data_IF_232797131828
#
_entry.id   IF_232797131828
#
_cell.length_a   1.000
_cell.length_b   1.000
_cell.length_c   1.000
_cell.angle_alpha   90.00
_cell.angle_beta   90.00
_cell.angle_gamma   90.00
#
_symmetry.space_group_name_H-M   'P 1'
#
loop_
_entity.id
_entity.type
_entity.pdbx_description
1 polymer ?
#
# COMPACT_ATOMS: atom_id res chain seq x y z
N UNK A 1 -19.87 14.83 20.26
CA UNK A 1 -20.64 14.07 19.62
C UNK A 1 -19.85 12.59 19.86
N UNK A 2 -20.34 11.92 20.22
CA UNK A 2 -20.15 10.32 20.76
C UNK A 2 -19.75 9.42 19.42
N UNK A 3 -18.36 9.27 19.70
CA UNK A 3 -17.85 8.35 18.89
C UNK A 3 -18.55 6.80 19.61
N UNK A 4 -19.26 6.50 19.47
CA UNK A 4 -20.05 4.87 19.37
C UNK A 4 -18.62 3.96 19.15
N UNK A 5 -17.68 3.45 20.27
CA UNK A 5 -16.54 2.44 19.62
C UNK A 5 -17.80 1.15 19.56
N UNK A 6 -17.88 1.01 18.36
CA UNK A 6 -19.10 -0.18 17.92
C UNK A 6 -18.12 -1.75 18.70
N UNK A 7 -18.12 -2.03 19.84
CA UNK A 7 -17.91 -3.41 20.50
C UNK A 7 -17.51 -4.37 18.92
N UNK A 8 -16.26 -4.89 19.48
CA UNK A 8 -15.84 -5.53 18.57
C UNK A 8 -16.23 -7.05 18.56
N UNK A 9 -16.74 -7.70 17.95
CA UNK A 9 -17.95 -9.09 17.90
C UNK A 9 -16.63 -9.70 18.47
N UNK A 10 -17.05 -10.67 19.64
CA UNK A 10 -15.76 -12.01 19.96
C UNK A 10 -15.23 -12.72 18.46
N UNK A 11 -15.90 -12.61 17.34
CA UNK A 11 -15.21 -13.68 16.58
C UNK A 11 -14.20 -12.77 15.95
N UNK A 12 -14.75 -11.49 15.53
CA UNK A 12 -13.55 -10.37 14.71
C UNK A 12 -12.63 -10.39 15.71
N UNK A 13 -12.28 -10.16 17.02
CA UNK A 13 -11.00 -10.02 17.78
C UNK A 13 -10.48 -11.60 18.30
N UNK A 14 -11.47 -12.50 17.83
CA UNK A 14 -10.41 -13.98 17.62
C UNK A 14 -9.56 -13.85 15.98
N UNK A 15 -10.43 -13.12 15.07
CA UNK A 15 -9.67 -13.79 14.03
C UNK A 15 -8.36 -12.28 13.78
N UNK A 16 -8.33 -11.24 14.81
CA UNK A 16 -7.52 -9.89 14.40
C UNK A 16 -6.28 -11.15 15.48
N UNK A 17 -6.55 -11.75 16.80
CA UNK A 17 -5.76 -12.44 17.31
C UNK A 17 -5.17 -13.12 16.43
N UNK A 18 -5.74 -13.80 15.69
CA UNK A 18 -5.49 -15.37 14.94
C UNK A 18 -4.31 -14.63 13.89
N UNK A 19 -4.33 -13.46 13.60
CA UNK A 19 -3.66 -12.58 12.30
C UNK A 19 -2.40 -12.17 13.03
N UNK A 20 -2.27 -12.05 13.95
CA UNK A 20 -1.42 -11.22 15.15
C UNK A 20 0.03 -12.24 15.34
N UNK A 21 -0.42 -13.46 15.61
CA UNK A 21 -0.16 -14.59 16.15
C UNK A 21 0.93 -15.04 14.40
N UNK A 22 0.49 -14.95 13.74
CA UNK A 22 1.20 -14.74 12.78
C UNK A 22 1.83 -13.52 11.97
N UNK A 23 1.89 -12.83 12.94
CA UNK A 23 2.72 -11.51 12.40
C UNK A 23 1.91 -11.11 11.04
N UNK A 24 1.00 -10.87 10.47
CA UNK A 24 0.48 -10.14 9.56
C UNK A 24 0.41 -8.74 9.62
N UNK A 25 0.90 -8.25 8.48
CA UNK A 25 0.86 -6.64 8.42
C UNK A 25 -0.84 -6.09 8.67
N UNK A 26 -0.84 -4.71 9.05
CA UNK A 26 -1.74 -4.28 9.37
C UNK A 26 -2.84 -3.84 8.09
N UNK A 27 -2.32 -4.07 7.34
CA UNK A 27 -2.59 -3.31 5.66
C UNK A 27 -3.28 -4.80 5.60
N UNK A 28 -3.27 -5.87 5.73
CA UNK A 28 -3.33 -7.09 5.71
C UNK A 28 -4.26 -7.69 6.46
N UNK A 29 -4.39 -7.62 7.87
CA UNK A 29 -5.43 -7.65 8.59
C UNK A 29 -6.36 -6.46 8.21
N UNK A 30 -6.72 -5.52 8.01
CA UNK A 30 -7.69 -4.64 6.97
C UNK A 30 -8.60 -5.46 6.03
N UNK A 31 -7.10 -5.59 5.24
CA UNK A 31 -7.86 -6.79 3.65
C UNK A 31 -9.18 -7.40 4.55
N UNK A 32 -8.55 -8.75 5.26
CA UNK A 32 -9.36 -10.25 5.40
C UNK A 32 -10.37 -9.59 6.16
N UNK A 33 -10.27 -8.83 7.19
CA UNK A 33 -11.23 -8.40 8.18
C UNK A 33 -12.41 -7.39 7.16
N UNK A 34 -12.13 -6.78 6.04
CA UNK A 34 -12.87 -6.17 4.87
C UNK A 34 -13.58 -7.78 3.90
N UNK A 35 -12.93 -8.28 4.02
CA UNK A 35 -13.50 -9.76 3.27
C UNK A 35 -14.89 -10.33 4.26
N UNK A 36 -14.35 -10.80 5.26
CA UNK A 36 -15.32 -11.54 6.20
C UNK A 36 -16.77 -10.44 6.30
N UNK A 37 -16.43 -8.97 6.51
CA UNK A 37 -17.45 -7.95 6.37
C UNK A 37 -18.55 -7.98 4.85
N UNK A 38 -18.12 -8.70 3.95
CA UNK A 38 -18.14 -7.76 2.61
C UNK A 38 -19.20 -9.34 2.80
N UNK A 39 -18.84 -10.72 3.38
CA UNK A 39 -19.93 -11.89 3.26
C UNK A 39 -20.47 -11.87 4.06
N UNK A 40 -20.41 -11.21 5.81
CA UNK A 40 -21.69 -10.96 5.87
C UNK A 40 -22.87 -10.11 5.52
N UNK A 41 -22.51 -9.28 5.14
CA UNK A 41 -23.54 -8.09 4.48
C UNK A 41 -24.39 -8.47 3.78
N UNK A 42 -23.74 -9.82 2.64
CA UNK A 42 -23.94 -10.60 1.66
C UNK A 42 -25.14 -11.43 2.36
N UNK A 43 -24.76 -12.02 3.06
CA UNK A 43 -25.47 -12.99 3.90
C UNK A 43 -27.12 -12.91 4.51
N UNK A 44 -26.46 -11.09 5.16
CA UNK A 44 -27.42 -10.75 6.05
C UNK A 44 -27.17 -11.43 7.39
N UNK A 45 -26.29 -12.31 7.97
CA UNK A 45 -26.51 -13.15 9.09
C UNK A 45 -24.84 -13.33 9.50
N UNK A 46 -24.60 -14.05 10.39
CA UNK A 46 -23.02 -14.19 10.84
C UNK A 46 -22.12 -15.26 9.92
N UNK A 47 -20.93 -14.90 9.90
CA UNK A 47 -20.22 -15.10 8.54
C UNK A 47 -20.15 -16.76 9.07
N UNK A 48 -19.98 -17.29 10.07
CA UNK A 48 -19.50 -18.36 10.72
C UNK A 48 -20.95 -19.92 10.32
N UNK A 49 -22.01 -18.79 9.91
CA UNK A 49 -22.64 -19.71 9.73
C UNK A 49 -23.14 -20.13 8.33
N UNK A 50 -21.96 -19.52 7.60
CA UNK A 50 -22.02 -19.91 5.67
C UNK A 50 -22.02 -21.28 5.68
N UNK A 51 -22.62 -21.52 4.22
CA UNK A 51 -22.52 -22.69 3.33
C UNK A 51 -21.77 -22.55 2.30
N UNK A 52 -21.22 -24.06 2.01
CA UNK A 52 -20.68 -24.23 0.87
C UNK A 52 -21.27 -23.34 -0.36
N UNK A 53 -22.55 -23.47 -0.12
CA UNK A 53 -23.43 -23.05 -1.66
C UNK A 53 -23.16 -21.37 -1.43
N UNK A 54 -23.80 -21.08 -0.12
CA UNK A 54 -23.37 -19.45 0.28
C UNK A 54 -22.32 -19.13 -0.05
N UNK A 55 -21.35 -19.39 -0.24
CA UNK A 55 -19.64 -19.32 -1.14
C UNK A 55 -19.81 -19.27 -2.21
N UNK A 56 -20.50 -20.07 -2.63
CA UNK A 56 -20.17 -20.37 -4.38
C UNK A 56 -21.39 -19.20 -4.71
N UNK A 57 -22.54 -18.88 -3.94
CA UNK A 57 -22.93 -18.18 -4.53
C UNK A 57 -22.65 -16.47 -4.33
N UNK A 58 -22.03 -16.21 -3.06
CA UNK A 58 -21.19 -15.12 -2.52
C UNK A 58 -20.17 -14.81 -3.83
N UNK A 59 -18.90 -15.67 -4.31
CA UNK A 59 -18.22 -15.55 -5.73
C UNK A 59 -18.95 -15.71 -7.01
N UNK A 60 -20.18 -15.68 -7.02
CA UNK A 60 -21.03 -15.12 -8.40
C UNK A 60 -21.12 -13.66 -8.52
N UNK A 61 -21.81 -13.42 -7.05
CA UNK A 61 -22.54 -12.02 -6.75
C UNK A 61 -20.97 -10.97 -6.82
N UNK A 62 -20.26 -11.53 -6.72
CA UNK A 62 -18.82 -10.67 -6.58
C UNK A 62 -18.12 -10.46 -8.05
N UNK A 63 -18.31 -11.25 -8.87
CA UNK A 63 -18.22 -11.69 -10.54
C UNK A 63 -18.91 -10.38 -11.20
N UNK A 64 -20.23 -10.88 -10.48
CA UNK A 64 -21.79 -10.30 -11.26
C UNK A 64 -21.95 -8.48 -11.40
N UNK A 65 -21.06 -8.01 -10.09
CA UNK A 65 -21.30 -6.73 -9.50
C UNK A 65 -19.98 -6.29 -10.30
N UNK A 66 -19.01 -6.93 -11.31
CA UNK A 66 -17.81 -6.49 -11.74
C UNK A 66 -16.47 -6.14 -11.06
N UNK A 67 -16.72 -6.70 -9.89
CA UNK A 67 -15.34 -6.55 -9.36
C UNK A 67 -14.37 -7.50 -10.08
N UNK A 68 -13.28 -6.50 -9.59
CA UNK A 68 -11.87 -6.85 -10.59
C UNK A 68 -11.65 -8.34 -10.04
N UNK A 69 -10.70 -9.50 -11.19
CA UNK A 69 -9.99 -10.47 -10.29
C UNK A 69 -9.25 -9.99 -9.46
N UNK A 70 -8.63 -9.67 -9.32
CA UNK A 70 -7.36 -9.28 -8.21
C UNK A 70 -7.88 -9.10 -7.02
N UNK A 71 -9.30 -7.87 -6.84
CA UNK A 71 -10.01 -7.67 -5.93
C UNK A 71 -11.17 -9.11 -4.84
N UNK A 72 -11.50 -10.20 -5.90
CA UNK A 72 -12.16 -11.28 -5.94
C UNK A 72 -10.87 -11.88 -5.62
N UNK A 73 -9.92 -12.72 -5.62
CA UNK A 73 -8.48 -13.37 -5.09
C UNK A 73 -8.37 -12.63 -3.97
N UNK A 74 -8.20 -11.47 -3.70
CA UNK A 74 -7.57 -10.67 -2.68
C UNK A 74 -8.79 -11.45 -1.16
N UNK A 75 -9.95 -10.97 -1.39
CA UNK A 75 -11.83 -11.49 -1.09
C UNK A 75 -11.41 -12.86 -0.98
N UNK A 76 -11.10 -13.75 -1.60
CA UNK A 76 -11.34 -15.29 -1.28
C UNK A 76 -9.83 -15.26 -0.38
N UNK A 77 -8.43 -14.84 -0.21
CA UNK A 77 -7.79 -15.39 0.51
C UNK A 77 -7.83 -14.84 2.23
N UNK A 78 -8.62 -13.80 2.37
CA UNK A 78 -8.96 -13.54 3.45
C UNK A 78 -10.06 -14.18 3.84
N UNK A 79 -11.08 -14.48 3.31
CA UNK A 79 -12.00 -15.51 3.64
C UNK A 79 -11.54 -17.18 3.98
N UNK A 80 -10.68 -17.52 2.98
CA UNK A 80 -9.76 -18.74 3.10
C UNK A 80 -9.48 -18.75 4.66
N UNK A 81 -8.31 -17.53 5.04
CA UNK A 81 -8.16 -17.52 6.54
C UNK A 81 -9.34 -17.62 7.44
N UNK A 82 -9.94 -16.97 7.13
CA UNK A 82 -11.13 -17.01 8.45
C UNK A 82 -11.75 -18.24 8.48
N UNK A 83 -11.87 -18.98 7.55
CA UNK A 83 -12.44 -19.91 7.75
C UNK A 83 -11.17 -21.57 8.12
N UNK A 84 -9.98 -21.27 7.75
CA UNK A 84 -9.63 -22.30 7.94
C UNK A 84 -8.66 -21.81 9.23
N UNK A 85 -8.29 -20.57 9.57
CA UNK A 85 -7.37 -20.45 10.76
C UNK A 85 -8.39 -20.09 12.01
N UNK A 86 -9.48 -19.19 11.76
CA UNK A 86 -10.40 -18.56 12.47
C UNK A 86 -11.20 -19.45 13.40
N UNK A 87 -11.99 -20.21 11.89
CA UNK A 87 -13.12 -21.31 12.33
C UNK A 87 -12.89 -22.63 12.44
N UNK A 88 -11.54 -23.18 11.73
CA UNK A 88 -11.48 -24.35 12.00
C UNK A 88 -11.84 -24.84 11.25
N UNK A 89 -12.54 -24.84 9.72
CA UNK A 89 -13.36 -25.30 9.05
C UNK A 89 -12.75 -25.35 7.25
N UNK A 90 -11.53 -25.67 7.21
CA UNK A 90 -10.82 -25.42 5.87
C UNK A 90 -11.53 -26.57 4.91
N UNK A 91 -12.43 -26.61 4.51
CA UNK A 91 -13.12 -27.64 3.85
C UNK A 91 -14.33 -26.57 3.07
N UNK A 92 -14.41 -25.40 4.16
CA UNK A 92 -15.36 -24.08 3.06
C UNK A 92 -14.25 -23.24 2.83
N UNK A 93 -12.76 -23.10 3.33
CA UNK A 93 -11.77 -21.99 2.30
C UNK A 93 -12.04 -22.77 0.66
N UNK A 94 -11.59 -24.47 0.82
CA UNK A 94 -11.23 -24.72 -0.46
C UNK A 94 -12.54 -24.73 -1.58
N UNK A 95 -14.10 -24.85 -0.98
CA UNK A 95 -14.86 -24.41 -1.80
C UNK A 95 -15.13 -22.60 -3.28
N UNK A 96 -13.96 -22.01 -2.37
CA UNK A 96 -14.15 -20.64 -3.16
C UNK A 96 -12.71 -20.71 -4.46
N UNK A 97 -12.87 -20.61 -5.85
CA UNK A 97 -12.11 -21.04 -6.47
C UNK A 97 -11.20 -19.52 -6.76
N UNK A 98 -9.89 -19.43 -7.48
CA UNK A 98 -9.38 -18.05 -7.71
C UNK A 98 -9.63 -17.98 -9.02
N UNK A 99 -10.48 -16.58 -9.26
CA UNK A 99 -10.28 -16.15 -10.91
C UNK A 99 -9.12 -15.77 -11.77
N UNK A 100 -9.06 -15.91 -12.87
CA UNK A 100 -7.82 -16.04 -13.78
C UNK A 100 -8.07 -14.49 -13.99
N UNK A 101 -6.48 -14.14 -13.77
CA UNK A 101 -5.83 -12.29 -13.95
C UNK A 101 -5.26 -12.53 -15.17
N UNK A 102 -5.63 -11.76 -15.83
CA UNK A 102 -5.26 -11.53 -17.11
C UNK A 102 -3.58 -10.44 -16.41
N UNK A 103 -2.25 -10.85 -17.10
CA UNK A 103 -1.62 -9.98 -16.97
C UNK A 103 -1.13 -9.30 -18.62
N UNK A 104 -1.56 -8.22 -18.61
CA UNK A 104 -1.26 -7.24 -19.87
C UNK A 104 0.25 -6.50 -19.05
N UNK A 105 1.21 -6.65 -20.07
CA UNK A 105 2.50 -6.02 -20.37
C UNK A 105 2.14 -4.10 -19.74
N UNK A 106 2.59 -3.76 -18.78
CA UNK A 106 2.68 -3.00 -18.81
C UNK A 106 3.78 -1.82 -19.60
N UNK A 107 2.68 -0.32 -19.97
CA UNK A 107 3.13 0.41 -20.64
C UNK A 107 4.68 0.78 -20.27
N UNK A 108 5.85 0.62 -21.15
CA UNK A 108 7.34 0.88 -20.59
C UNK A 108 7.55 2.68 -21.33
N UNK A 109 7.29 4.00 -20.68
CA UNK A 109 7.66 5.19 -20.77
C UNK A 109 9.64 5.14 -21.17
N UNK A 110 9.61 6.15 -22.28
CA UNK A 110 10.92 6.35 -22.73
C UNK A 110 11.84 7.38 -21.47
N UNK A 111 12.73 7.17 -21.92
CA UNK A 111 13.38 8.42 -20.94
C UNK A 111 12.90 9.86 -20.83
N UNK A 112 12.95 10.47 -22.22
CA UNK A 112 12.34 11.34 -22.92
C UNK A 112 11.07 11.39 -21.99
N UNK A 113 10.01 10.60 -22.36
CA UNK A 113 8.34 10.63 -21.30
C UNK A 113 9.07 11.10 -20.17
N UNK A 114 9.62 10.25 -19.35
CA UNK A 114 10.14 10.15 -17.94
C UNK A 114 10.62 11.53 -17.56
N UNK A 115 11.14 12.22 -18.15
CA UNK A 115 11.67 13.59 -17.91
C UNK A 115 10.63 14.49 -18.39
N UNK A 116 9.81 14.49 -19.24
CA UNK A 116 8.55 15.21 -19.36
C UNK A 116 7.70 14.96 -17.97
N UNK A 117 6.93 13.74 -18.01
CA UNK A 117 6.25 13.46 -16.86
C UNK A 117 7.21 14.28 -15.65
N UNK A 118 8.06 14.08 -14.92
CA UNK A 118 8.85 14.98 -14.03
C UNK A 118 8.62 16.18 -14.21
N UNK A 119 8.70 16.49 -15.22
CA UNK A 119 9.06 18.38 -15.65
C UNK A 119 7.74 18.83 -14.80
N UNK A 120 6.26 17.89 -15.64
CA UNK A 120 5.00 18.88 -15.28
C UNK A 120 4.67 18.57 -13.75
N UNK A 121 5.40 17.55 -13.26
CA UNK A 121 4.69 18.01 -11.70
C UNK A 121 4.98 18.94 -11.19
N UNK A 122 3.55 19.38 -10.33
CA UNK A 122 3.96 20.73 -9.81
C UNK A 122 4.18 21.46 -9.45
N UNK A 123 5.27 20.81 -8.05
CA UNK A 123 6.38 21.57 -7.73
C UNK A 123 7.00 20.58 -7.63
N UNK A 124 8.46 21.31 -7.02
CA UNK A 124 10.05 21.23 -6.79
C UNK A 124 10.26 19.77 -5.72
N UNK A 125 9.14 19.37 -5.05
CA UNK A 125 8.83 18.66 -4.20
C UNK A 125 8.74 17.20 -4.59
N UNK A 126 7.55 17.09 -5.72
CA UNK A 126 7.06 16.34 -6.17
C UNK A 126 8.06 15.69 -7.38
N UNK A 127 8.36 16.80 -8.16
CA UNK A 127 9.37 16.42 -9.20
C UNK A 127 11.07 15.63 -8.70
N UNK A 128 11.24 16.10 -7.31
CA UNK A 128 12.30 15.21 -6.71
C UNK A 128 11.85 14.32 -6.35
N UNK A 129 10.88 13.62 -5.73
CA UNK A 129 10.41 12.64 -5.49
C UNK A 129 10.18 11.54 -6.39
N UNK A 130 9.83 11.90 -7.74
CA UNK A 130 9.49 11.18 -8.76
C UNK A 130 10.56 11.10 -9.35
N UNK A 131 11.95 11.81 -9.85
CA UNK A 131 13.58 11.50 -9.91
C UNK A 131 13.79 10.66 -8.43
N UNK A 132 13.43 10.43 -7.46
CA UNK A 132 13.84 9.38 -6.74
C UNK A 132 13.28 8.24 -7.13
N UNK A 133 12.06 8.31 -7.42
CA UNK A 133 11.41 6.92 -7.61
C UNK A 133 12.15 6.38 -9.00
N UNK A 134 12.46 7.15 -9.88
CA UNK A 134 13.25 6.49 -11.35
C UNK A 134 14.58 6.75 -11.30
N UNK A 135 15.28 7.17 -10.85
CA UNK A 135 16.55 6.88 -10.57
C UNK A 135 17.17 6.48 -9.69
N UNK A 136 16.56 6.01 -8.43
CA UNK A 136 17.02 4.51 -7.59
C UNK A 136 15.95 4.12 -7.53
N UNK A 137 14.81 3.52 -8.60
CA UNK A 137 14.13 2.06 -8.06
C UNK A 137 13.42 2.35 -6.98
N UNK A 138 12.76 3.77 -6.52
CA UNK A 138 11.70 3.30 -5.02
C UNK A 138 10.64 3.08 -5.54
N UNK A 139 9.95 2.60 -4.54
CA UNK A 139 8.49 2.14 -4.58
C UNK A 139 8.16 3.27 -3.78
N UNK A 140 6.93 3.69 -4.34
CA UNK A 140 5.75 4.78 -3.63
C UNK A 140 6.10 5.05 -2.45
N UNK A 141 5.77 4.10 -1.40
CA UNK A 141 5.16 3.32 -0.07
C UNK A 141 7.26 4.11 0.59
N UNK A 142 7.86 3.35 -0.13
CA UNK A 142 9.82 3.37 0.18
C UNK A 142 9.86 5.22 -0.04
N UNK A 143 9.70 5.98 -0.93
CA UNK A 143 9.73 7.49 -1.00
C UNK A 143 9.38 8.10 -0.38
N UNK A 144 8.26 7.42 0.17
CA UNK A 144 7.49 8.73 1.06
C UNK A 144 8.02 8.66 2.74
N UNK A 145 8.64 7.39 2.75
CA UNK A 145 9.08 6.85 4.18
C UNK A 145 10.52 7.34 4.29
N UNK A 146 11.03 7.64 3.32
CA UNK A 146 12.45 8.33 3.20
C UNK A 146 13.17 9.44 4.61
N UNK A 147 13.56 9.23 5.05
CA UNK A 147 13.93 10.63 6.07
C UNK A 147 15.46 11.25 5.35
N UNK A 148 15.86 12.23 5.58
CA UNK A 148 16.96 13.17 5.39
C UNK A 148 18.48 12.17 5.78
N UNK A 149 18.33 11.81 6.81
CA UNK A 149 19.40 10.63 7.28
C UNK A 149 19.57 9.55 6.51
N UNK A 150 18.95 9.31 5.64
CA UNK A 150 18.98 8.19 4.66
C UNK A 150 19.45 7.91 3.33
N UNK A 151 19.90 9.25 2.94
CA UNK A 151 20.89 9.69 2.02
C UNK A 151 22.14 9.87 2.60
N UNK A 152 23.62 8.95 1.79
CA UNK A 152 24.46 8.73 2.44
C UNK A 152 25.65 9.60 1.24
N UNK A 153 25.06 10.89 0.90
CA UNK A 153 26.10 11.63 0.03
C UNK A 153 27.74 11.25 -0.04
N UNK A 154 28.87 10.14 0.48
CA UNK A 154 29.59 9.87 0.43
C UNK A 154 29.78 8.56 -0.06
N UNK A 155 29.05 7.66 0.24
CA UNK A 155 29.18 6.49 -0.22
C UNK A 155 27.78 6.06 -1.69
N UNK A 156 27.55 7.19 -2.04
CA UNK A 156 26.44 7.65 -2.73
C UNK A 156 25.16 6.53 -2.93
N UNK A 157 24.87 6.45 -1.73
CA UNK A 157 23.29 5.35 -1.52
C UNK A 157 22.40 5.65 -0.89
N UNK A 158 21.48 5.60 -0.78
CA UNK A 158 20.35 5.78 0.11
C UNK A 158 19.67 4.54 0.84
N UNK A 159 19.21 4.93 2.09
CA UNK A 159 18.86 3.41 2.69
C UNK A 159 17.72 3.62 2.67
N UNK A 160 16.79 2.36 2.51
CA UNK A 160 15.25 2.30 2.21
C UNK A 160 15.28 1.55 3.91
N UNK A 161 14.45 1.94 4.82
CA UNK A 161 14.50 1.07 6.02
C UNK A 161 12.64 0.18 5.49
N UNK A 162 12.61 -0.95 5.81
CA UNK A 162 11.59 -2.05 5.99
C UNK A 162 10.71 -2.02 4.73
N UNK A 163 11.39 -1.93 3.62
CA UNK A 163 11.36 -2.56 2.45
C UNK A 163 10.52 -2.90 2.52
N UNK A 164 9.98 -3.94 0.93
CA UNK A 164 9.20 -5.56 1.01
C UNK A 164 9.74 -6.32 1.55
N UNK A 165 8.63 -6.84 2.85
CA UNK A 165 8.81 -8.02 3.28
C UNK A 165 10.05 -7.95 4.50
N UNK A 166 9.88 -6.10 5.14
CA UNK A 166 10.59 -5.89 6.02
C UNK A 166 12.17 -5.90 6.19
N UNK A 167 12.62 -6.06 4.73
CA UNK A 167 14.36 -6.26 4.55
C UNK A 167 14.38 -4.74 4.06
N UNK A 168 15.60 -4.44 4.75
CA UNK A 168 16.30 -3.01 4.60
C UNK A 168 17.51 -3.30 3.47
N UNK A 169 17.47 -2.20 2.96
CA UNK A 169 18.23 -1.99 1.30
C UNK A 169 19.01 -0.96 1.18
N UNK A 170 20.16 -1.18 0.56
CA UNK A 170 20.29 0.41 -0.17
C UNK A 170 20.07 0.54 -1.48
N UNK A 171 19.78 1.65 -1.83
CA UNK A 171 19.56 1.88 -3.11
C UNK A 171 21.06 3.21 -4.23
N UNK A 172 21.29 2.59 -5.16
CA UNK A 172 21.88 3.64 -5.75
C UNK A 172 22.04 4.74 -5.99
N UNK A 173 22.37 5.87 -5.15
CA UNK A 173 22.22 7.39 -5.53
C UNK A 173 22.48 7.74 -6.64
N UNK A 174 22.69 7.99 -8.15
CA UNK A 174 23.25 9.01 -9.64
C UNK A 174 23.67 10.25 -8.97
N UNK A 175 24.52 10.63 -9.30
CA UNK A 175 24.98 12.45 -9.19
C UNK A 175 24.20 13.08 -9.37
N UNK A 176 23.49 13.11 -10.60
CA UNK A 176 22.28 14.41 -10.86
C UNK A 176 20.78 13.89 -9.88
N UNK A 177 20.53 12.84 -9.27
CA UNK A 177 19.87 12.59 -8.22
C UNK A 177 20.22 13.42 -6.99
N UNK A 178 21.08 13.27 -6.68
CA UNK A 178 21.97 14.02 -5.88
C UNK A 178 21.83 15.73 -5.56
N UNK A 179 22.14 16.19 -6.66
CA UNK A 179 22.13 17.64 -7.48
C UNK A 179 20.34 17.75 -7.40
N UNK A 180 19.30 16.98 -7.15
CA UNK A 180 18.01 17.26 -7.16
C UNK A 180 17.82 17.53 -5.22
N UNK A 181 18.34 16.39 -5.54
CA UNK A 181 18.26 16.54 -3.62
C UNK A 181 18.60 17.48 -2.58
N UNK A 182 19.49 17.68 -2.84
CA UNK A 182 20.14 19.20 -2.92
C UNK A 182 19.46 20.52 -2.48
N UNK A 183 19.02 20.81 -4.41
CA UNK A 183 18.50 21.76 -4.71
C UNK A 183 16.84 21.73 -3.39
N UNK A 184 16.29 20.61 -3.62
CA UNK A 184 15.08 20.25 -2.86
C UNK A 184 15.55 20.61 -1.15
N UNK A 185 16.32 20.78 -0.76
CA UNK A 185 17.07 20.50 0.37
C UNK A 185 16.91 22.39 0.52
N UNK A 186 18.24 22.83 -0.07
CA UNK A 186 18.25 24.49 -0.34
C UNK A 186 16.64 25.38 -0.48
N UNK A 187 15.70 24.63 -0.93
CA UNK A 187 14.76 24.95 -0.98
C UNK A 187 13.96 25.15 0.55
N UNK A 188 13.59 23.87 0.45
CA UNK A 188 12.68 22.95 1.40
C UNK A 188 12.90 23.77 3.21
N UNK A 189 14.42 23.38 3.88
CA UNK A 189 14.97 23.78 4.56
C UNK A 189 14.60 24.72 5.30
N UNK A 190 15.16 26.11 4.96
CA UNK A 190 14.94 27.21 5.05
C UNK A 190 13.47 27.82 5.45
N UNK A 191 12.45 27.07 4.44
CA UNK A 191 11.32 27.22 4.67
C UNK A 191 10.37 26.28 5.96
N UNK A 192 11.66 25.98 7.07
CA UNK A 192 10.65 24.76 7.86
C UNK A 192 10.29 23.85 7.28
N UNK A 193 9.98 23.73 5.91
CA UNK A 193 9.16 22.50 5.68
C UNK A 193 10.10 20.86 5.95
N UNK A 194 11.49 21.05 5.83
CA UNK A 194 12.65 19.94 6.25
C UNK A 194 13.21 20.40 7.22
N UNK A 195 13.30 18.79 8.21
CA UNK A 195 14.12 19.03 9.04
C UNK A 195 14.87 18.14 9.66
N UNK A 196 15.84 18.37 10.09
CA UNK A 196 17.04 17.62 10.22
C UNK A 196 16.99 16.51 10.87
N UNK A 197 17.11 15.08 10.13
CA UNK A 197 16.52 13.36 10.58
C UNK A 197 14.75 13.16 10.28
N UNK A 198 14.54 14.44 9.58
CA UNK A 198 12.95 14.57 9.55
C UNK A 198 12.57 13.43 8.01
N UNK A 199 11.40 13.89 8.05
CA UNK A 199 11.04 13.31 6.15
C UNK A 199 11.66 13.95 5.16
N UNK A 200 11.67 12.86 4.45
CA UNK A 200 12.85 13.86 3.53
C UNK A 200 11.44 14.49 2.25
N UNK A 201 10.66 13.70 2.41
CA UNK A 201 9.17 14.41 1.89
C UNK A 201 8.46 14.56 2.73
N UNK A 202 8.39 15.42 3.40
CA UNK A 202 7.02 15.96 4.26
C UNK A 202 5.62 16.16 3.60
N UNK A 203 4.95 15.80 4.79
CA UNK A 203 3.23 16.33 4.01
C UNK A 203 3.03 17.60 4.39
N UNK A 204 1.64 17.82 4.39
CA UNK A 204 1.35 19.17 4.85
C UNK A 204 1.70 19.45 6.03
N UNK A 205 1.77 19.57 7.48
CA UNK A 205 2.45 19.03 8.42
C UNK A 205 3.74 18.71 8.32
N UNK A 206 4.91 19.33 8.71
CA UNK A 206 6.28 18.56 8.31
C UNK A 206 6.66 17.53 9.00
N UNK A 207 5.75 17.19 10.08
CA UNK A 207 5.88 16.18 11.38
C UNK A 207 5.43 14.72 10.46
N UNK A 208 4.58 14.55 9.45
CA UNK A 208 3.94 13.37 8.83
C UNK A 208 4.49 13.53 7.46
N UNK A 209 4.69 12.49 6.74
CA UNK A 209 5.49 12.03 5.86
C UNK A 209 4.17 12.29 4.56
N UNK A 210 4.75 12.48 3.16
CA UNK A 210 3.94 12.70 2.21
C UNK A 210 3.33 11.76 2.27
N UNK A 211 1.80 11.29 2.12
CA UNK A 211 1.40 10.22 1.93
C UNK A 211 1.33 9.72 0.19
N UNK A 212 1.16 8.34 -0.13
CA UNK A 212 1.26 7.63 -1.44
C UNK A 212 0.65 8.21 -2.43
N UNK A 213 -0.94 8.24 -1.53
CA UNK A 213 -2.12 8.98 -2.05
C UNK A 213 -2.01 10.28 -2.86
N UNK A 214 -1.18 11.19 -2.15
CA UNK A 214 -0.74 12.80 -2.39
C UNK A 214 0.36 12.50 -4.14
N UNK A 215 1.43 11.13 -3.54
CA UNK A 215 2.28 11.38 -4.23
C UNK A 215 1.76 10.53 -5.57
N UNK A 216 0.70 9.76 -5.81
CA UNK A 216 0.00 9.18 -6.69
C UNK A 216 -1.08 10.42 -7.43
N UNK A 217 -1.41 11.34 -6.83
CA UNK A 217 -2.37 11.92 -7.77
C UNK A 217 -1.55 13.24 -7.86
N UNK A 218 -0.29 13.55 -7.67
CA UNK A 218 0.67 14.15 -8.30
C UNK A 218 1.44 13.51 -10.07
N UNK A 219 1.46 12.39 -10.08
CA UNK A 219 1.93 11.49 -10.87
C UNK A 219 0.70 11.71 -12.11
N UNK A 220 -0.37 11.05 -11.54
CA UNK A 220 -1.68 11.10 -12.50
C UNK A 220 -2.37 12.79 -13.27
N UNK A 221 -1.52 13.66 -12.50
CA UNK A 221 -1.75 14.88 -12.46
C UNK A 221 -1.11 16.27 -13.93
N UNK A 222 0.33 15.22 -13.98
CA UNK A 222 1.32 15.53 -14.33
C UNK A 222 1.33 14.10 -15.88
N UNK A 223 0.94 13.45 -15.92
CA UNK A 223 0.54 12.38 -16.99
C UNK A 223 -0.61 12.89 -18.53
#
# INVERSE_FOLDING_TARGET
MNSTTQAVSPLRQRMIEDMRMRKLSDKTQIGYIRAVRRLARFLGRLPDTATAEDLRRFQLHLVDVGMSPVSINATITGLKFFFEATLGQPELGTKMHPVRVEHKLPVVLSREEVARLIAAAGNIKYRTALSVAYGAGLRASEIVSLKTSDVDSERMTLRVEQGKGHKDRYAILPPLLLERLRAWWRYAHPLGQIRRGGWLFPGQNPVNPLGTRQLNRAIHAAA
#
